data_IF_050345478069
#
_entry.id   IF_050345478069
#
_cell.length_a   1.000
_cell.length_b   1.000
_cell.length_c   1.000
_cell.angle_alpha   90.00
_cell.angle_beta   90.00
_cell.angle_gamma   90.00
#
_symmetry.space_group_name_H-M   'P 1'
#
loop_
_entity.id
_entity.type
_entity.pdbx_description
1 polymer ?
#
# COMPACT_ATOMS: atom_id res chain seq x y z
N UNK A 1 -16.36 10.01 -18.82
CA UNK A 1 -15.79 11.29 -18.94
C UNK A 1 -16.80 12.06 -19.06
N UNK A 2 -16.82 13.61 -18.41
CA UNK A 2 -17.44 14.63 -18.73
C UNK A 2 -16.89 16.05 -18.62
N UNK A 3 -16.52 16.41 -20.13
CA UNK A 3 -16.31 17.74 -20.46
C UNK A 3 -17.26 18.67 -20.93
N UNK A 4 -18.11 19.52 -21.19
CA UNK A 4 -19.00 20.04 -21.73
C UNK A 4 -18.59 20.90 -22.68
N UNK A 5 -17.41 21.65 -22.40
CA UNK A 5 -16.85 22.51 -23.24
C UNK A 5 -16.15 22.34 -25.07
N UNK A 6 -15.70 20.64 -24.67
CA UNK A 6 -14.55 19.94 -25.91
C UNK A 6 -15.73 19.41 -26.82
N UNK A 7 -16.32 18.24 -25.92
CA UNK A 7 -17.01 17.05 -26.11
C UNK A 7 -18.28 17.08 -26.28
N UNK A 8 -18.96 17.06 -27.03
CA UNK A 8 -20.50 16.72 -27.42
C UNK A 8 -21.43 15.52 -26.47
N UNK A 9 -22.14 15.84 -26.56
CA UNK A 9 -22.94 14.76 -25.30
C UNK A 9 -23.37 13.80 -26.71
N UNK A 10 -22.40 12.33 -26.29
CA UNK A 10 -22.84 11.04 -26.12
C UNK A 10 -22.92 10.32 -25.85
N UNK A 11 -23.65 9.25 -26.35
CA UNK A 11 -24.11 8.25 -25.31
C UNK A 11 -23.53 6.71 -25.93
N UNK A 12 -23.07 6.73 -27.40
CA UNK A 12 -22.66 5.43 -28.10
C UNK A 12 -21.15 4.78 -27.33
N UNK A 13 -21.15 3.52 -26.78
CA UNK A 13 -20.26 3.03 -25.86
C UNK A 13 -19.08 3.72 -26.68
N UNK A 14 -18.06 3.17 -25.87
CA UNK A 14 -16.22 2.53 -26.43
C UNK A 14 -16.32 1.06 -26.32
N UNK A 15 -15.81 0.28 -27.24
CA UNK A 15 -15.59 -0.51 -27.67
C UNK A 15 -13.92 -0.75 -27.64
N UNK A 16 -13.26 -0.03 -27.67
CA UNK A 16 -11.70 -0.14 -27.70
C UNK A 16 -11.33 -0.56 -26.09
N UNK A 17 -10.56 -1.38 -25.88
CA UNK A 17 -9.87 -2.39 -24.81
C UNK A 17 -8.69 -0.36 -23.99
N UNK A 18 -9.45 -0.43 -23.03
CA UNK A 18 -8.86 0.96 -22.22
C UNK A 18 -8.46 0.44 -21.00
N UNK A 19 -7.50 0.87 -20.27
CA UNK A 19 -6.88 0.59 -19.26
C UNK A 19 -6.93 1.73 -18.24
N UNK A 20 -6.89 1.84 -16.81
CA UNK A 20 -6.51 2.85 -15.90
C UNK A 20 -5.59 3.22 -15.99
N UNK A 21 -4.12 3.13 -16.24
CA UNK A 21 -3.11 3.52 -16.60
C UNK A 21 -3.14 4.66 -17.69
N UNK A 22 -4.04 4.66 -18.75
CA UNK A 22 -4.15 5.23 -19.71
C UNK A 22 -4.45 6.88 -19.45
N UNK A 23 -5.43 7.01 -18.17
CA UNK A 23 -5.88 8.01 -18.31
C UNK A 23 -5.13 9.61 -17.33
N UNK A 24 -3.93 9.49 -16.93
CA UNK A 24 -2.89 10.09 -17.17
C UNK A 24 -2.57 10.76 -18.27
N UNK A 25 -2.21 10.38 -19.12
CA UNK A 25 -1.43 10.47 -20.25
C UNK A 25 -2.41 10.84 -21.41
N UNK A 26 -4.11 10.58 -21.09
CA UNK A 26 -5.07 11.29 -21.95
C UNK A 26 -5.55 12.92 -21.09
N UNK A 27 -5.52 12.60 -19.71
CA UNK A 27 -4.93 14.33 -19.38
C UNK A 27 -4.02 15.20 -19.81
N UNK A 28 -2.85 14.54 -19.52
CA UNK A 28 -1.96 15.23 -20.57
C UNK A 28 -1.37 15.78 -21.85
N UNK A 29 -2.43 15.12 -22.24
CA UNK A 29 -2.57 15.32 -24.50
C UNK A 29 -3.97 16.32 -24.51
N UNK A 30 -5.15 16.05 -23.80
CA UNK A 30 -6.13 16.81 -23.58
C UNK A 30 -6.32 18.25 -23.28
N UNK A 31 -5.05 18.27 -22.02
CA UNK A 31 -4.21 19.83 -21.21
C UNK A 31 -3.33 20.35 -22.00
N UNK A 32 -3.21 19.66 -22.91
CA UNK A 32 -1.71 20.35 -23.85
C UNK A 32 -0.34 20.21 -22.46
N UNK A 33 0.06 19.51 -22.07
CA UNK A 33 1.43 19.45 -20.88
C UNK A 33 1.58 18.16 -21.25
N UNK A 34 3.17 18.48 -21.47
CA UNK A 34 4.17 17.71 -21.65
C UNK A 34 4.25 17.46 -20.48
N UNK A 35 4.41 16.06 -19.75
CA UNK A 35 4.78 15.40 -18.65
C UNK A 35 5.99 15.87 -18.72
N UNK A 36 6.22 15.90 -17.35
CA UNK A 36 7.72 16.20 -17.07
C UNK A 36 8.65 14.80 -16.80
N UNK A 37 10.04 14.96 -17.33
CA UNK A 37 10.81 13.86 -17.33
C UNK A 37 11.87 13.79 -15.98
N UNK A 38 11.33 14.64 -15.58
CA UNK A 38 12.80 14.97 -14.30
C UNK A 38 12.05 15.93 -13.35
N UNK A 39 11.70 15.20 -11.61
CA UNK A 39 10.57 16.43 -10.53
C UNK A 39 11.25 16.00 -9.43
N UNK A 40 11.76 17.41 -9.10
CA UNK A 40 12.54 17.70 -7.66
C UNK A 40 14.03 16.99 -8.06
N UNK A 41 15.06 17.19 -9.09
CA UNK A 41 15.55 16.40 -9.23
C UNK A 41 16.04 14.83 -9.41
N UNK A 42 14.52 14.21 -9.80
CA UNK A 42 14.72 12.51 -10.05
C UNK A 42 14.01 12.18 -11.34
N UNK A 43 14.25 11.23 -11.62
CA UNK A 43 14.45 10.89 -13.15
C UNK A 43 13.36 9.87 -13.53
N UNK A 44 11.91 10.44 -13.81
CA UNK A 44 10.56 9.75 -14.02
C UNK A 44 10.98 8.80 -15.09
N UNK A 45 9.80 7.20 -14.07
CA UNK A 45 9.72 6.17 -15.29
C UNK A 45 9.04 6.78 -16.31
N UNK A 46 8.98 5.86 -17.45
CA UNK A 46 8.21 6.53 -18.66
C UNK A 46 6.75 6.03 -18.31
N UNK A 47 5.50 7.05 -18.78
CA UNK A 47 4.11 6.52 -18.42
C UNK A 47 3.85 5.16 -19.72
N UNK A 48 3.39 4.25 -18.50
CA UNK A 48 3.19 2.76 -19.55
C UNK A 48 1.77 3.18 -19.99
N UNK A 49 0.68 4.35 -20.00
CA UNK A 49 -0.32 4.27 -20.21
C UNK A 49 -0.41 4.73 -21.76
N UNK A 50 -1.42 4.56 -22.92
CA UNK A 50 -1.66 5.35 -24.28
C UNK A 50 -2.67 5.97 -23.83
N UNK A 51 -2.25 7.39 -24.17
CA UNK A 51 -3.66 8.29 -24.36
C UNK A 51 -4.69 7.50 -25.14
N UNK A 52 -6.35 7.25 -24.31
CA UNK A 52 -7.40 7.75 -25.42
C UNK A 52 -8.17 8.61 -25.71
N UNK A 53 -7.75 9.52 -25.85
CA UNK A 53 -8.35 10.95 -26.51
C UNK A 53 -8.35 10.46 -27.90
N UNK A 54 -8.10 9.72 -28.76
CA UNK A 54 -8.61 9.38 -30.00
C UNK A 54 -10.14 8.84 -29.56
N UNK A 55 -10.09 8.36 -28.82
CA UNK A 55 -12.35 7.70 -28.90
C UNK A 55 -12.90 8.64 -28.28
N UNK A 56 -12.43 10.15 -27.93
CA UNK A 56 -13.53 10.38 -27.07
C UNK A 56 -14.51 11.59 -28.39
N UNK A 57 -13.69 11.36 -28.87
CA UNK A 57 -14.49 12.11 -30.62
C UNK A 57 -14.87 11.89 -31.19
N UNK A 58 -14.30 10.08 -31.38
CA UNK A 58 -14.87 9.05 -32.58
C UNK A 58 -15.12 7.93 -32.15
N UNK A 59 -16.18 7.07 -31.60
CA UNK A 59 -16.22 6.05 -30.92
C UNK A 59 -15.74 4.69 -32.45
N UNK A 60 -15.85 4.90 -33.45
CA UNK A 60 -15.48 4.02 -33.54
C UNK A 60 -13.80 4.08 -34.42
N UNK A 61 -13.48 4.62 -33.70
CA UNK A 61 -11.97 4.52 -33.99
C UNK A 61 -11.03 3.40 -33.37
N UNK A 62 -10.06 2.63 -34.37
CA UNK A 62 -8.92 1.51 -33.94
C UNK A 62 -8.98 1.77 -32.30
N UNK A 63 -8.80 0.64 -31.71
CA UNK A 63 -8.32 0.71 -30.39
C UNK A 63 -6.87 0.65 -30.57
N UNK A 64 -5.90 1.95 -29.62
CA UNK A 64 -4.30 1.88 -29.40
C UNK A 64 -4.20 0.82 -28.55
N UNK A 65 -4.62 0.46 -27.85
CA UNK A 65 -4.22 -0.46 -26.71
C UNK A 65 -4.57 -2.02 -26.94
N UNK A 66 -3.11 -2.83 -27.00
CA UNK A 66 -3.39 -4.36 -28.43
C UNK A 66 -2.68 -5.19 -26.63
N UNK A 67 -2.35 -4.55 -26.02
CA UNK A 67 -1.84 -5.38 -24.97
C UNK A 67 -1.81 -4.55 -23.33
N UNK A 68 -1.99 -5.55 -22.81
CA UNK A 68 -2.31 -5.40 -21.06
C UNK A 68 -1.75 -6.58 -20.32
N UNK A 69 -0.56 -6.24 -19.30
CA UNK A 69 -0.62 -6.94 -18.26
C UNK A 69 -1.36 -6.90 -17.15
N UNK A 70 -1.57 -7.76 -16.16
CA UNK A 70 -1.98 -7.71 -14.65
C UNK A 70 -1.63 -8.55 -14.07
N UNK A 71 -1.14 -8.14 -12.49
CA UNK A 71 -1.03 -8.91 -11.11
C UNK A 71 -1.34 -8.20 -10.29
N UNK A 72 -1.57 -8.65 -9.42
CA UNK A 72 -1.67 -8.64 -8.02
C UNK A 72 -2.05 -9.98 -7.28
N UNK A 73 -1.33 -9.84 -5.98
CA UNK A 73 -0.91 -11.09 -5.11
C UNK A 73 -0.63 -12.32 -5.98
N UNK A 74 -0.24 -12.34 -7.31
CA UNK A 74 -0.24 -13.76 -7.49
C UNK A 74 -1.85 -14.30 -8.78
N UNK A 75 -2.91 -13.59 -8.18
CA UNK A 75 -3.82 -13.84 -9.34
C UNK A 75 -3.53 -12.16 -10.82
N UNK A 76 -3.57 -13.11 -11.66
CA UNK A 76 -2.67 -12.53 -12.75
C UNK A 76 -3.18 -12.63 -14.45
N UNK A 77 -3.02 -11.97 -15.37
CA UNK A 77 -3.49 -12.12 -16.73
C UNK A 77 -2.90 -11.20 -17.60
N UNK A 78 -3.26 -11.49 -18.77
CA UNK A 78 -2.80 -10.97 -19.87
C UNK A 78 -3.64 -10.69 -20.91
N UNK A 79 -3.89 -9.26 -21.52
CA UNK A 79 -5.00 -8.89 -22.47
C UNK A 79 -4.09 -9.00 -23.66
N UNK A 80 -4.11 -9.84 -24.65
CA UNK A 80 -3.39 -9.60 -25.91
C UNK A 80 -4.55 -9.49 -27.20
N UNK A 81 -5.07 -8.24 -28.16
CA UNK A 81 -5.54 -8.79 -29.47
C UNK A 81 -7.15 -9.25 -29.08
N UNK A 82 -7.76 -8.68 -28.22
CA UNK A 82 -8.94 -9.29 -28.09
C UNK A 82 -8.96 -10.54 -27.01
N UNK A 83 -8.15 -11.17 -27.07
CA UNK A 83 -7.98 -12.34 -26.16
C UNK A 83 -7.53 -11.91 -24.80
N UNK A 84 -8.12 -12.91 -23.50
CA UNK A 84 -7.48 -12.61 -22.16
C UNK A 84 -7.27 -13.82 -21.57
N UNK A 85 -6.18 -14.11 -21.14
CA UNK A 85 -6.00 -15.10 -20.39
C UNK A 85 -5.24 -14.96 -19.05
N UNK A 86 -5.75 -15.82 -18.07
CA UNK A 86 -5.52 -15.36 -16.48
C UNK A 86 -5.85 -16.62 -15.72
N UNK A 87 -5.37 -16.37 -14.43
CA UNK A 87 -5.43 -17.31 -13.35
C UNK A 87 -5.42 -16.48 -11.71
N UNK A 88 -6.42 -17.04 -10.89
CA UNK A 88 -6.70 -16.67 -9.69
C UNK A 88 -5.19 -16.95 -8.89
N UNK A 89 -4.84 -16.12 -8.13
CA UNK A 89 -4.05 -16.89 -7.59
C UNK A 89 -4.36 -17.68 -5.78
N UNK A 90 -3.60 -17.61 -4.86
CA UNK A 90 -4.02 -18.52 -3.49
C UNK A 90 -4.74 -17.26 -3.32
N UNK A 91 -4.65 -16.67 -2.94
CA UNK A 91 -5.81 -15.60 -1.90
C UNK A 91 -7.03 -14.74 -3.25
N UNK A 92 -7.82 -15.03 -3.26
CA UNK A 92 -8.84 -14.49 -3.78
C UNK A 92 -9.22 -13.09 -3.29
N UNK A 93 -9.97 -12.03 -3.83
CA UNK A 93 -10.19 -10.56 -3.17
C UNK A 93 -11.32 -10.52 -2.23
N UNK A 94 -12.53 -11.55 -2.52
CA UNK A 94 -13.23 -11.61 -2.33
C UNK A 94 -13.45 -13.00 -0.87
N UNK A 95 -12.29 -13.65 -0.66
CA UNK A 95 -12.37 -14.46 0.27
C UNK A 95 -11.68 -13.92 1.25
N UNK A 96 -12.30 -13.20 3.07
CA UNK A 96 -11.12 -12.70 4.20
C UNK A 96 -10.34 -13.62 4.47
N UNK A 97 -9.54 -13.51 5.24
CA UNK A 97 -8.40 -14.31 5.54
C UNK A 97 -7.04 -14.86 4.93
N UNK A 98 -6.50 -15.65 5.53
CA UNK A 98 -5.23 -16.29 4.49
C UNK A 98 -5.95 -17.97 4.47
N UNK A 99 -6.00 -18.18 3.07
CA UNK A 99 -6.10 -19.38 2.33
C UNK A 99 -5.42 -20.65 3.22
N UNK A 100 -6.32 -21.97 3.16
CA UNK A 100 -5.21 -23.08 3.75
C UNK A 100 -4.52 -23.17 2.18
N UNK A 101 -3.51 -23.88 2.78
CA UNK A 101 -2.41 -24.40 1.66
C UNK A 101 -1.78 -22.86 0.78
N UNK A 102 -1.67 -21.82 1.56
CA UNK A 102 -1.31 -20.50 0.92
C UNK A 102 0.04 -20.56 0.97
N UNK A 103 1.06 -21.54 1.77
CA UNK A 103 2.00 -21.63 2.15
C UNK A 103 2.75 -22.64 1.11
N UNK A 104 1.90 -23.40 0.74
CA UNK A 104 2.52 -24.68 -0.49
C UNK A 104 1.88 -24.22 -2.35
N UNK A 105 1.40 -23.00 -2.38
CA UNK A 105 1.58 -22.75 -3.63
C UNK A 105 2.42 -22.23 -4.25
N UNK A 106 2.47 -22.64 -5.59
CA UNK A 106 3.28 -22.63 -6.79
C UNK A 106 2.73 -22.10 -7.68
N UNK A 107 3.07 -21.06 -9.01
CA UNK A 107 2.49 -20.50 -9.97
C UNK A 107 2.43 -21.60 -11.17
N UNK A 108 3.64 -21.96 -10.88
CA UNK A 108 4.06 -22.61 -12.28
C UNK A 108 2.73 -24.33 -12.39
N UNK A 109 1.77 -24.15 -10.86
CA UNK A 109 0.96 -25.48 -11.25
C UNK A 109 -0.16 -24.47 -11.66
N UNK A 110 -0.26 -23.18 -11.56
CA UNK A 110 -1.72 -22.44 -11.82
C UNK A 110 -2.30 -22.86 -13.07
N UNK A 111 -3.56 -23.18 -13.11
CA UNK A 111 -4.22 -23.31 -14.54
C UNK A 111 -5.15 -22.09 -14.91
N UNK A 112 -4.47 -21.56 -16.09
CA UNK A 112 -5.39 -20.52 -16.89
C UNK A 112 -6.68 -20.43 -17.82
N UNK A 113 -7.30 -19.86 -17.09
CA UNK A 113 -8.50 -19.98 -18.46
C UNK A 113 -8.29 -18.84 -19.35
N UNK A 114 -8.90 -19.10 -20.66
CA UNK A 114 -8.77 -18.42 -22.03
C UNK A 114 -10.06 -17.91 -22.45
N UNK A 115 -9.93 -16.86 -22.61
CA UNK A 115 -11.36 -15.87 -23.32
C UNK A 115 -11.21 -14.99 -24.50
N UNK A 116 -12.46 -15.71 -25.47
CA UNK A 116 -12.37 -14.55 -26.50
C UNK A 116 -12.95 -12.93 -26.25
N UNK A 117 -12.53 -12.24 -25.68
CA UNK A 117 -13.87 -10.98 -25.21
C UNK A 117 -14.37 -10.31 -27.08
N UNK A 118 -13.87 -10.57 -28.09
CA UNK A 118 -14.95 -9.95 -29.03
C UNK A 118 -16.09 -10.77 -29.55
N UNK A 119 -16.24 -11.73 -29.04
CA UNK A 119 -17.75 -12.62 -29.21
C UNK A 119 -18.14 -13.00 -27.30
N UNK A 120 -17.07 -13.37 -26.40
CA UNK A 120 -17.64 -13.37 -24.87
C UNK A 120 -17.07 -11.96 -24.17
N UNK A 121 -17.26 -11.30 -24.17
CA UNK A 121 -16.85 -10.12 -23.20
C UNK A 121 -17.37 -10.29 -21.96
N UNK A 122 -18.06 -11.19 -21.74
CA UNK A 122 -18.70 -11.60 -20.06
C UNK A 122 -17.69 -13.13 -19.76
N UNK A 123 -16.88 -13.47 -20.43
CA UNK A 123 -15.89 -14.57 -19.67
C UNK A 123 -16.87 -15.95 -19.01
N UNK A 124 -17.81 -15.81 -19.98
CA UNK A 124 -18.57 -17.28 -19.54
C UNK A 124 -18.46 -18.30 -19.85
N UNK A 125 -17.23 -18.46 -21.40
CA UNK A 125 -16.91 -19.74 -21.57
C UNK A 125 -15.36 -19.65 -21.78
N UNK A 126 -14.91 -20.83 -20.84
CA UNK A 126 -13.26 -21.04 -20.86
C UNK A 126 -12.69 -21.79 -22.22
N UNK A 127 -12.09 -21.30 -23.16
CA UNK A 127 -11.24 -21.72 -24.30
C UNK A 127 -10.34 -22.68 -24.11
N UNK A 128 -10.07 -22.66 -22.55
CA UNK A 128 -8.53 -23.32 -22.40
C UNK A 128 -8.16 -24.58 -22.82
N UNK A 129 -9.05 -25.51 -22.48
CA UNK A 129 -9.15 -26.86 -23.19
C UNK A 129 -8.93 -26.58 -24.36
N UNK A 130 -9.86 -26.14 -25.33
CA UNK A 130 -9.65 -26.35 -26.68
C UNK A 130 -9.32 -25.47 -27.38
N UNK A 131 -7.99 -24.45 -26.95
CA UNK A 131 -6.84 -23.72 -27.62
C UNK A 131 -5.64 -23.72 -26.58
N UNK A 132 -5.05 -24.53 -26.72
CA UNK A 132 -3.80 -25.13 -25.40
C UNK A 132 -2.81 -24.38 -26.03
N UNK A 133 -2.54 -24.01 -27.59
CA UNK A 133 -1.07 -23.26 -27.96
C UNK A 133 -1.73 -22.19 -27.69
N UNK A 134 -2.85 -21.16 -27.83
CA UNK A 134 -3.05 -19.94 -27.40
C UNK A 134 -2.84 -19.33 -25.69
N UNK A 135 -2.89 -20.79 -25.02
CA UNK A 135 -2.96 -20.40 -23.60
C UNK A 135 -1.54 -20.16 -23.48
N UNK A 136 -0.19 -21.40 -24.19
CA UNK A 136 1.14 -20.83 -24.35
C UNK A 136 1.21 -19.80 -24.53
N UNK A 137 0.90 -19.46 -25.81
CA UNK A 137 0.97 -17.64 -26.75
C UNK A 137 1.38 -16.99 -25.54
N UNK A 138 0.09 -17.08 -24.91
CA UNK A 138 -0.53 -15.58 -23.82
C UNK A 138 0.18 -15.59 -22.68
N UNK A 139 0.79 -17.21 -22.37
CA UNK A 139 1.75 -17.08 -21.03
C UNK A 139 2.74 -16.85 -21.22
N UNK A 140 3.52 -17.71 -22.57
CA UNK A 140 4.90 -16.62 -22.86
C UNK A 140 5.14 -15.48 -22.54
N UNK A 141 3.32 -14.62 -23.54
CA UNK A 141 3.96 -13.34 -23.23
C UNK A 141 3.41 -12.42 -22.33
N UNK A 142 2.66 -12.90 -20.69
CA UNK A 142 2.55 -12.84 -19.79
C UNK A 142 3.96 -12.47 -19.20
N UNK A 143 4.33 -13.77 -19.25
CA UNK A 143 6.00 -13.71 -18.83
C UNK A 143 7.81 -12.67 -19.24
N UNK A 144 6.85 -12.79 -20.74
CA UNK A 144 7.86 -11.00 -21.64
C UNK A 144 7.41 -9.67 -20.22
N UNK A 145 6.20 -9.37 -20.49
CA UNK A 145 5.83 -8.42 -19.66
C UNK A 145 5.87 -8.80 -18.42
N UNK A 146 6.23 -9.63 -17.65
CA UNK A 146 6.71 -9.77 -15.87
C UNK A 146 7.86 -9.26 -16.16
N UNK A 147 8.61 -9.56 -16.90
CA UNK A 147 10.30 -9.31 -16.78
C UNK A 147 10.29 -8.00 -16.87
N UNK A 148 9.25 -7.39 -18.16
CA UNK A 148 9.53 -5.58 -18.40
C UNK A 148 8.95 -5.39 -17.23
N UNK A 149 8.42 -5.54 -16.13
CA UNK A 149 7.42 -4.76 -15.63
C UNK A 149 8.46 -4.99 -13.93
N UNK A 150 9.38 -5.28 -14.29
CA UNK A 150 9.71 -6.12 -12.84
C UNK A 150 9.58 -6.99 -11.70
N UNK A 151 7.96 -7.95 -12.12
CA UNK A 151 7.33 -8.99 -11.67
C UNK A 151 7.67 -9.96 -11.65
N UNK A 152 8.87 -10.21 -11.40
CA UNK A 152 9.65 -11.84 -11.68
C UNK A 152 9.83 -11.61 -9.94
N UNK A 153 9.78 -12.69 -8.82
CA UNK A 153 8.91 -13.93 -9.61
C UNK A 153 7.61 -13.44 -9.26
N UNK A 154 6.83 -14.29 -9.71
CA UNK A 154 5.20 -14.20 -9.36
C UNK A 154 4.67 -14.51 -8.26
N UNK A 155 4.27 -13.28 -7.72
CA UNK A 155 3.82 -13.26 -5.93
C UNK A 155 5.42 -12.50 -5.55
N UNK A 156 6.03 -12.22 -6.16
CA UNK A 156 7.40 -11.98 -4.84
C UNK A 156 7.20 -10.31 -3.84
N UNK A 157 6.34 -9.28 -4.66
CA UNK A 157 6.00 -8.74 -3.56
C UNK A 157 5.89 -8.65 -2.46
N UNK A 158 4.66 -10.63 -2.75
CA UNK A 158 3.88 -10.77 -1.31
C UNK A 158 4.66 -12.24 -0.83
N UNK A 159 5.35 -12.57 -1.14
CA UNK A 159 5.96 -13.92 -1.39
C UNK A 159 6.73 -14.26 0.06
N UNK A 160 7.50 -13.44 -0.26
CA UNK A 160 8.37 -13.00 1.11
C UNK A 160 7.65 -12.82 2.26
N UNK A 161 7.00 -11.85 2.28
CA UNK A 161 5.98 -11.19 3.58
C UNK A 161 4.86 -11.75 4.06
N UNK A 162 4.20 -12.74 3.08
CA UNK A 162 2.34 -13.01 3.09
C UNK A 162 3.27 -14.74 3.41
N UNK A 163 3.45 -15.31 2.30
CA UNK A 163 3.64 -16.77 1.86
C UNK A 163 4.87 -17.44 2.41
N UNK A 164 6.00 -16.86 1.66
CA UNK A 164 7.12 -17.60 2.88
C UNK A 164 7.82 -16.47 3.38
N UNK A 165 7.45 -16.13 4.58
CA UNK A 165 8.16 -15.07 5.78
C UNK A 165 9.20 -15.54 6.02
N UNK A 166 9.67 -16.74 5.95
CA UNK A 166 10.99 -17.07 6.24
C UNK A 166 11.75 -16.93 5.11
N UNK A 167 11.85 -16.60 4.07
CA UNK A 167 12.30 -15.82 3.18
C UNK A 167 12.68 -14.65 3.25
N UNK A 168 11.96 -13.74 3.94
CA UNK A 168 12.20 -12.41 4.08
C UNK A 168 13.63 -12.37 4.63
N UNK A 169 14.24 -10.97 4.01
CA UNK A 169 15.10 -10.63 4.87
C UNK A 169 15.34 -10.20 6.01
N UNK A 170 15.49 -11.26 7.27
CA UNK A 170 15.39 -10.70 8.37
C UNK A 170 16.76 -9.44 8.21
N UNK A 171 15.42 -8.22 9.13
CA UNK A 171 16.28 -7.17 9.14
C UNK A 171 17.55 -7.27 10.63
N UNK A 172 18.69 -6.84 10.47
CA UNK A 172 19.72 -7.46 11.53
C UNK A 172 19.03 -6.67 12.64
N UNK A 173 18.60 -5.72 12.09
CA UNK A 173 18.50 -4.14 13.13
C UNK A 173 17.29 -4.27 14.41
N UNK A 174 17.80 -4.23 15.04
CA UNK A 174 16.87 -4.40 16.70
C UNK A 174 16.62 -2.98 16.84
N UNK A 175 17.55 -1.94 17.05
CA UNK A 175 17.75 -0.80 17.56
C UNK A 175 18.05 0.38 16.22
N UNK A 176 17.58 1.12 16.25
CA UNK A 176 17.65 2.57 15.43
C UNK A 176 17.82 4.09 16.44
N UNK A 177 18.16 4.70 15.87
CA UNK A 177 18.65 6.25 16.14
C UNK A 177 18.71 7.16 14.97
N UNK A 178 17.60 7.68 15.36
CA UNK A 178 17.44 8.78 14.24
C UNK A 178 17.71 10.20 15.03
N UNK A 179 18.28 10.80 13.41
CA UNK A 179 19.30 12.37 14.40
C UNK A 179 18.42 13.30 13.63
N UNK A 180 17.16 13.68 13.74
CA UNK A 180 16.45 14.28 13.21
C UNK A 180 15.19 14.26 12.30
N UNK A 181 14.15 15.35 11.79
CA UNK A 181 13.40 14.62 11.06
C UNK A 181 13.86 13.51 9.61
N UNK A 182 12.84 12.59 9.97
CA UNK A 182 13.01 11.73 8.92
C UNK A 182 11.60 11.70 8.39
N UNK A 183 11.30 11.59 6.82
CA UNK A 183 10.06 11.27 6.29
C UNK A 183 10.36 10.04 5.56
N UNK A 184 8.98 9.19 5.09
CA UNK A 184 8.59 8.38 4.11
C UNK A 184 9.67 7.19 4.29
N UNK A 185 10.27 6.42 5.55
CA UNK A 185 10.98 5.25 5.77
C UNK A 185 10.18 4.31 5.14
N UNK A 186 10.76 3.18 4.17
CA UNK A 186 10.04 2.54 3.74
C UNK A 186 10.00 1.27 4.69
N UNK A 187 8.40 0.75 4.87
CA UNK A 187 8.43 -0.48 5.70
C UNK A 187 9.25 -1.34 6.07
N UNK A 188 10.09 -2.08 5.03
CA UNK A 188 11.09 -3.12 5.40
C UNK A 188 12.30 -2.38 5.90
N UNK A 189 12.54 -1.25 6.16
CA UNK A 189 13.70 -0.84 6.37
C UNK A 189 13.02 -0.20 8.29
N UNK A 190 12.08 -0.06 8.66
CA UNK A 190 11.03 0.82 9.51
C UNK A 190 11.32 0.21 10.67
N UNK A 191 11.34 0.27 11.69
CA UNK A 191 11.07 0.11 13.41
C UNK A 191 9.43 -0.76 13.10
N UNK A 192 9.66 -2.06 13.39
CA UNK A 192 8.36 -3.11 13.51
C UNK A 192 7.63 -2.47 14.82
N UNK A 193 6.74 -1.45 15.09
CA UNK A 193 6.96 -0.96 16.24
C UNK A 193 4.61 -1.46 15.88
N UNK A 194 4.22 -1.78 16.88
CA UNK A 194 3.23 -2.26 17.30
C UNK A 194 2.84 -4.08 16.96
N UNK A 195 4.18 -4.29 16.17
CA UNK A 195 4.36 -6.00 16.21
C UNK A 195 5.21 -6.89 17.61
N UNK A 196 5.80 -5.92 17.70
CA UNK A 196 6.96 -6.22 18.94
C UNK A 196 7.29 -6.08 19.83
N UNK A 197 7.10 -6.18 21.13
CA UNK A 197 7.65 -5.10 22.33
C UNK A 197 8.82 -4.43 22.27
N UNK A 198 8.44 -2.77 22.47
CA UNK A 198 9.40 -1.84 22.12
C UNK A 198 9.42 -1.15 23.05
N UNK A 199 10.63 0.20 23.04
CA UNK A 199 10.86 1.23 23.61
C UNK A 199 11.65 2.38 23.08
N UNK A 200 10.89 3.35 23.13
CA UNK A 200 11.28 4.30 22.04
C UNK A 200 11.74 5.71 23.38
N UNK A 201 12.66 5.82 22.90
CA UNK A 201 13.22 6.95 23.42
C UNK A 201 13.79 8.48 22.79
N UNK A 202 13.22 9.60 23.05
CA UNK A 202 13.04 10.98 22.71
C UNK A 202 14.01 11.59 23.48
N UNK A 203 14.88 12.93 22.56
CA UNK A 203 15.11 13.84 23.37
C UNK A 203 14.55 15.21 22.52
N UNK A 204 13.90 15.84 23.10
CA UNK A 204 12.77 17.06 22.19
C UNK A 204 13.07 18.24 23.02
N UNK A 205 13.30 19.40 22.42
CA UNK A 205 13.02 20.51 23.00
C UNK A 205 11.74 20.88 22.78
N UNK A 206 11.14 21.12 23.54
CA UNK A 206 9.43 21.73 23.47
C UNK A 206 8.90 23.33 23.95
N UNK A 207 8.70 23.66 22.97
CA UNK A 207 8.02 25.24 22.80
C UNK A 207 6.89 25.08 23.87
N UNK A 208 6.25 26.47 24.36
CA UNK A 208 4.90 26.40 25.28
C UNK A 208 3.85 25.95 23.94
N UNK A 209 2.63 25.18 24.78
CA UNK A 209 1.53 24.45 24.26
C UNK A 209 2.13 23.38 23.22
N UNK A 210 3.29 23.00 23.32
CA UNK A 210 3.78 22.13 21.95
C UNK A 210 2.43 21.75 21.37
N UNK A 211 2.62 22.04 19.50
CA UNK A 211 2.05 20.91 19.04
C UNK A 211 2.49 20.41 17.60
N UNK A 212 2.51 19.18 17.55
CA UNK A 212 3.11 18.11 16.44
C UNK A 212 3.56 16.93 16.49
N UNK A 213 3.71 16.01 15.72
CA UNK A 213 4.04 14.59 15.55
C UNK A 213 5.54 14.40 16.09
N UNK A 214 5.75 13.64 16.77
CA UNK A 214 6.72 13.11 17.06
C UNK A 214 7.08 11.95 16.46
N UNK A 215 5.94 11.22 16.23
CA UNK A 215 6.26 9.93 14.89
C UNK A 215 5.23 9.15 14.62
N UNK A 216 5.41 9.00 13.60
CA UNK A 216 3.90 8.40 12.64
C UNK A 216 4.33 7.14 12.24
N UNK A 217 3.47 5.99 12.45
CA UNK A 217 4.00 4.84 11.30
C UNK A 217 2.56 4.03 10.64
N UNK A 218 2.09 4.06 9.63
CA UNK A 218 1.15 3.49 9.02
C UNK A 218 0.58 4.57 7.83
N UNK A 219 -0.53 4.24 7.38
CA UNK A 219 -1.40 5.84 6.68
C UNK A 219 -2.86 6.05 6.88
N UNK A 220 -3.25 6.72 6.28
CA UNK A 220 -4.60 7.14 6.63
C UNK A 220 -5.81 5.70 7.12
N UNK A 221 -5.35 4.62 6.33
CA UNK A 221 -6.68 3.59 7.25
C UNK A 221 -6.51 3.21 8.41
N UNK A 222 -4.60 3.16 8.91
CA UNK A 222 -4.54 2.77 9.99
C UNK A 222 -2.67 2.32 10.65
N UNK A 223 -3.00 2.51 11.70
CA UNK A 223 -1.33 2.73 12.21
C UNK A 223 -1.29 3.77 13.62
N UNK A 224 -0.52 3.61 13.60
CA UNK A 224 -0.21 4.36 15.11
C UNK A 224 1.04 5.88 14.89
N UNK A 225 0.59 6.16 16.19
CA UNK A 225 0.89 7.97 15.94
C UNK A 225 1.42 8.51 17.98
N UNK A 226 2.33 8.91 17.79
CA UNK A 226 2.82 10.26 19.10
C UNK A 226 2.71 11.40 18.86
N UNK A 227 2.10 12.29 19.42
CA UNK A 227 2.18 13.83 19.13
C UNK A 227 1.77 14.95 20.06
N UNK A 228 2.48 15.83 19.72
CA UNK A 228 1.58 16.65 20.92
C UNK A 228 0.59 17.68 20.72
N UNK A 229 -0.25 17.79 21.58
CA UNK A 229 -1.47 18.69 20.75
C UNK A 229 -1.77 19.66 22.49
N UNK A 230 -1.60 20.77 21.96
CA UNK A 230 -1.73 22.00 23.35
C UNK A 230 -1.12 21.66 24.43
N UNK A 231 0.03 21.32 24.49
CA UNK A 231 0.97 20.60 24.92
C UNK A 231 0.61 19.58 25.72
N UNK A 232 -0.27 18.47 25.57
CA UNK A 232 -0.45 16.98 26.02
C UNK A 232 0.48 16.44 25.02
N UNK A 233 1.21 15.42 24.95
CA UNK A 233 1.62 14.03 25.01
C UNK A 233 0.09 13.03 24.79
N UNK A 234 0.19 12.92 23.24
CA UNK A 234 -0.98 12.10 22.50
C UNK A 234 -0.59 10.64 22.29
N UNK A 235 -1.03 9.71 22.34
CA UNK A 235 -0.63 8.74 21.53
C UNK A 235 -1.48 7.93 21.25
N UNK A 236 -2.12 7.76 19.69
CA UNK A 236 -3.08 7.46 19.30
C UNK A 236 -2.80 6.21 18.03
N UNK A 237 -3.62 5.00 18.44
CA UNK A 237 -3.38 3.80 17.77
C UNK A 237 -5.23 3.59 16.56
N UNK A 238 -4.74 3.92 15.73
CA UNK A 238 -5.92 3.68 14.49
C UNK A 238 -6.26 2.57 13.99
N UNK A 239 -6.83 1.44 14.13
CA UNK A 239 -7.42 0.01 13.38
C UNK A 239 -8.15 0.48 12.33
N UNK A 240 -7.80 0.28 10.95
CA UNK A 240 -8.27 0.59 9.63
C UNK A 240 -9.99 1.61 10.19
N UNK A 241 -9.88 2.54 10.55
CA UNK A 241 -11.13 3.63 11.03
C UNK A 241 -11.96 3.30 11.65
N UNK A 242 -12.06 1.80 11.43
CA UNK A 242 -13.41 1.21 12.45
C UNK A 242 -13.03 1.37 14.31
N UNK A 243 -11.71 1.47 14.86
CA UNK A 243 -11.76 2.13 16.12
C UNK A 243 -10.47 2.66 16.15
N UNK A 244 -10.79 3.63 16.73
CA UNK A 244 -9.40 4.56 17.35
C UNK A 244 -9.30 4.77 19.02
N UNK A 245 -7.64 4.62 19.30
CA UNK A 245 -8.10 4.47 20.84
C UNK A 245 -6.68 5.30 20.97
N UNK A 246 -6.64 6.41 21.40
CA UNK A 246 -6.06 7.41 22.11
C UNK A 246 -5.84 7.00 23.78
N UNK A 247 -4.67 7.61 23.96
CA UNK A 247 -3.89 7.88 25.25
C UNK A 247 -3.37 8.96 25.31
N UNK A 248 -3.52 10.21 26.39
CA UNK A 248 -3.08 11.34 26.65
C UNK A 248 -2.77 11.62 28.05
N UNK A 249 -1.60 12.34 28.06
CA UNK A 249 -0.75 13.09 28.83
C UNK A 249 -1.90 13.18 29.96
N UNK A 250 -1.73 13.00 31.55
CA UNK A 250 -3.01 13.88 32.25
C UNK A 250 -2.48 15.27 32.41
N UNK A 251 -1.42 15.81 32.47
CA UNK A 251 -1.18 17.28 32.45
C UNK A 251 -0.15 17.59 31.30
N UNK A 252 -0.31 18.90 30.79
CA UNK A 252 0.62 19.48 29.38
C UNK A 252 1.82 19.21 30.15
N UNK A 253 2.60 18.82 28.95
CA UNK A 253 4.76 18.68 29.26
C UNK A 253 4.75 20.16 29.24
N UNK A 254 5.60 20.37 30.27
CA UNK A 254 6.23 21.54 30.49
C UNK A 254 6.87 22.05 29.00
N UNK A 255 7.45 23.70 28.49
CA UNK A 255 8.50 24.12 27.84
C UNK A 255 10.01 23.81 27.98
N UNK A 256 10.17 23.85 27.42
CA UNK A 256 12.21 23.36 27.50
C UNK A 256 12.60 21.72 27.00
N UNK A 257 13.82 21.38 26.96
CA UNK A 257 13.99 19.89 27.17
C UNK A 257 13.55 18.85 27.95
N UNK A 258 12.90 18.08 27.12
CA UNK A 258 12.39 16.53 27.77
C UNK A 258 13.03 15.40 27.39
N UNK A 259 12.89 14.51 28.34
CA UNK A 259 12.75 12.98 27.32
C UNK A 259 11.71 12.57 27.54
N UNK A 260 11.39 12.05 26.46
CA UNK A 260 9.84 10.98 26.70
C UNK A 260 10.16 9.79 26.15
N UNK A 261 9.86 8.91 26.84
CA UNK A 261 10.17 7.29 26.93
C UNK A 261 8.70 6.27 26.97
N UNK A 262 8.39 5.72 26.09
CA UNK A 262 7.44 5.12 25.01
C UNK A 262 7.65 3.65 25.37
N UNK A 263 7.18 2.88 26.50
CA UNK A 263 7.33 1.46 25.97
C UNK A 263 6.13 0.79 25.94
N UNK A 264 6.13 -0.01 24.89
CA UNK A 264 5.12 -0.97 24.06
C UNK A 264 5.78 -2.22 24.55
N UNK A 265 4.44 -2.84 25.19
CA UNK A 265 4.30 -4.49 25.10
C UNK A 265 3.32 -5.14 24.57
N UNK A 266 3.55 -6.24 24.06
CA UNK A 266 2.45 -7.17 23.13
C UNK A 266 2.24 -7.47 24.77
N UNK A 267 0.13 -7.73 24.82
CA UNK A 267 -0.76 -8.85 25.85
C UNK A 267 -0.33 -9.57 24.87
N UNK A 268 -0.51 -11.33 25.36
CA UNK A 268 -0.76 -12.21 24.85
C UNK A 268 -2.13 -12.05 24.14
N UNK A 269 -2.33 -12.84 23.21
CA UNK A 269 -3.96 -12.41 22.23
C UNK A 269 -4.75 -13.14 23.03
N UNK A 270 -5.49 -12.32 23.90
CA UNK A 270 -6.99 -12.92 24.44
C UNK A 270 -8.34 -12.48 23.50
N UNK A 271 -8.69 -13.25 23.37
CA UNK A 271 -10.19 -12.87 22.40
C UNK A 271 -10.73 -11.91 22.99
N UNK A 272 -10.98 -10.78 22.48
CA UNK A 272 -11.67 -9.58 22.55
C UNK A 272 -12.05 -9.77 23.88
N UNK A 273 -11.26 -9.41 24.74
CA UNK A 273 -11.60 -8.79 26.06
C UNK A 273 -11.37 -7.04 25.57
N UNK A 274 -12.39 -6.13 27.04
CA UNK A 274 -12.12 -4.06 26.25
C UNK A 274 -10.47 -4.20 26.79
N UNK A 275 -9.82 -2.82 26.15
CA UNK A 275 -8.12 -2.76 26.63
C UNK A 275 -8.77 -2.22 27.99
N UNK A 276 -7.96 -2.55 29.46
CA UNK A 276 -7.46 -1.69 30.16
C UNK A 276 -6.49 -0.70 29.94
N UNK A 277 -6.43 0.17 30.09
CA UNK A 277 -5.85 1.32 30.11
C UNK A 277 -5.70 1.65 31.59
N UNK A 278 -4.24 1.26 32.11
CA UNK A 278 -3.78 1.87 33.54
C UNK A 278 -2.69 2.34 32.93
N UNK A 279 -3.08 3.83 33.86
CA UNK A 279 -2.37 5.19 33.46
C UNK A 279 -1.64 5.04 35.25
N UNK A 280 -0.32 4.68 35.05
CA UNK A 280 0.60 4.86 36.65
C UNK A 280 0.81 6.67 36.83
N UNK A 281 0.74 7.17 37.65
CA UNK A 281 0.85 8.66 38.34
C UNK A 281 2.56 8.56 38.35
N UNK A 282 2.84 9.55 37.67
CA UNK A 282 4.57 9.64 37.93
C UNK A 282 4.89 9.88 39.33
N UNK A 283 6.07 8.84 39.74
CA UNK A 283 6.68 8.92 41.33
C UNK A 283 7.68 10.31 41.30
N UNK A 284 7.67 11.55 41.89
CA UNK A 284 9.02 12.49 41.68
C UNK A 284 10.06 11.90 42.14
N UNK A 285 11.27 11.92 41.33
CA UNK A 285 12.22 11.56 41.71
C UNK A 285 13.08 13.06 42.38
N UNK A 286 13.55 12.54 43.64
CA UNK A 286 14.43 13.73 44.83
C UNK A 286 15.86 14.38 43.71
N UNK A 287 16.01 15.95 43.40
CA UNK A 287 16.75 16.72 42.97
C UNK A 287 18.11 16.11 42.05
N UNK A 288 18.29 17.03 41.34
CA UNK A 288 18.85 17.62 40.33
C UNK A 288 18.27 17.46 39.12
N UNK A 289 18.17 19.25 38.57
CA UNK A 289 17.74 19.06 37.40
C UNK A 289 17.67 18.36 36.53
N UNK A 290 16.75 17.76 36.08
CA UNK A 290 17.00 16.41 35.37
C UNK A 290 15.74 16.95 34.57
N UNK A 291 15.94 17.02 32.80
CA UNK A 291 14.73 16.94 32.04
C UNK A 291 13.13 15.92 32.85
N UNK A 292 11.81 16.40 32.51
CA UNK A 292 11.20 15.73 32.78
C UNK A 292 11.04 14.09 32.30
N UNK A 293 10.71 13.03 32.80
CA UNK A 293 10.43 11.85 32.16
C UNK A 293 9.17 11.52 32.31
N UNK A 294 8.06 11.58 31.20
CA UNK A 294 7.09 10.69 30.74
C UNK A 294 6.82 9.25 30.80
N UNK A 295 6.67 8.44 31.44
CA UNK A 295 6.56 6.83 31.08
C UNK A 295 4.81 6.90 30.91
N UNK A 296 4.45 6.08 29.84
CA UNK A 296 3.03 5.52 30.03
C UNK A 296 3.43 4.19 29.24
N UNK A 297 2.88 3.41 29.56
CA UNK A 297 2.69 1.73 28.97
C UNK A 297 1.63 1.69 28.25
N UNK A 298 1.91 1.46 27.01
CA UNK A 298 0.60 1.30 26.37
C UNK A 298 0.63 -0.24 26.09
N UNK A 299 -0.29 -0.84 25.76
CA UNK A 299 -0.79 -2.22 25.85
C UNK A 299 -1.21 -2.35 24.33
#
# INVERSE_FOLDING_TARGET
MAWPAKLKRDSTPRPQFHHVVDVVPTLYEILDITPPRVVNGINQDPIDGISMAYSLSDPAAEGQRTLQFFDIMGSRGIYHEGWFAGTFGPRTPWVPGVPPGIMEWDPENDVLELYNLEEDWTQAHDLAAEMPEKVRELKSLFLVESTKNKNLPIGGGLWTVVYHPEDAPATPYKEWTFRGPMERMPEFAAPKLGKFDNDIRMEVTLPEAANGVLYALGGFSGGLTLYMKDGYLVYEYNLFEIRRTQVRSAEPLPAGDAVIEVSSRLAEARPAAPLDVATSPAQPSRSNASPSTVRGCIL
#
